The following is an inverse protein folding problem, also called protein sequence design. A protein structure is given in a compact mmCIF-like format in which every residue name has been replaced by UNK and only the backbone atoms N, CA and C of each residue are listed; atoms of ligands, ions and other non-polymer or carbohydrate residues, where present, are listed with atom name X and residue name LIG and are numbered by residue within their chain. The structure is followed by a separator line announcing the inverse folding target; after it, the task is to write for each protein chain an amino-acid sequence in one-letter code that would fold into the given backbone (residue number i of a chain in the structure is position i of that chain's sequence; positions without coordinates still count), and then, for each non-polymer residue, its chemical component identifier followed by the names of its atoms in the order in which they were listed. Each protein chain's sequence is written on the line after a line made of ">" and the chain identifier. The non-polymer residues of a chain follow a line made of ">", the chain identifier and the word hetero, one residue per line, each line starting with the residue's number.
data_IF_011085870948
#
_entry.id   IF_011085870948
#
_cell.length_a   1.000
_cell.length_b   1.000
_cell.length_c   1.000
_cell.angle_alpha   90.00
_cell.angle_beta   90.00
_cell.angle_gamma   90.00
#
_symmetry.space_group_name_H-M   'P 1'
#
loop_
_entity.id
_entity.type
_entity.pdbx_description
1 polymer ?
#
# COMPACT_ATOMS: atom_id res chain seq x y z
N UNK A 1 -23.30 15.34 1.18
CA UNK A 1 -23.99 13.72 1.48
C UNK A 1 -25.17 14.33 1.79
N UNK A 2 -26.64 14.11 1.47
CA UNK A 2 -27.74 14.23 1.66
C UNK A 2 -29.00 13.03 2.43
N UNK A 3 -29.94 13.47 3.36
CA UNK A 3 -30.72 12.38 3.78
C UNK A 3 -31.47 12.87 2.89
N UNK A 4 -33.03 11.92 3.34
CA UNK A 4 -34.13 12.02 2.10
C UNK A 4 -34.69 13.01 2.12
N UNK A 5 -34.74 14.46 3.49
CA UNK A 5 -35.30 15.75 3.05
C UNK A 5 -34.11 16.91 2.85
N UNK A 6 -33.03 16.08 1.74
CA UNK A 6 -32.17 17.42 1.29
C UNK A 6 -31.39 17.66 2.07
N UNK A 7 -31.12 17.41 3.57
CA UNK A 7 -30.21 18.21 4.55
C UNK A 7 -28.56 17.07 4.35
N UNK A 8 -27.60 17.82 4.97
CA UNK A 8 -26.77 17.48 4.81
C UNK A 8 -26.17 16.39 5.97
N UNK A 9 -25.71 15.20 5.64
CA UNK A 9 -25.92 14.49 7.00
C UNK A 9 -24.74 14.26 8.12
N UNK A 10 -24.85 13.72 8.95
CA UNK A 10 -23.90 14.09 9.88
C UNK A 10 -22.53 13.16 9.46
N UNK A 11 -21.24 13.81 10.62
CA UNK A 11 -19.70 12.95 10.56
C UNK A 11 -20.04 12.09 10.48
N UNK A 12 -19.05 10.93 10.52
CA UNK A 12 -18.58 9.10 10.82
C UNK A 12 -19.69 8.63 10.09
N UNK A 13 -18.87 6.91 10.06
CA UNK A 13 -19.69 6.19 9.58
C UNK A 13 -21.06 5.70 9.92
N UNK A 14 -21.25 6.03 10.91
CA UNK A 14 -22.87 5.64 11.87
C UNK A 14 -23.40 6.51 11.38
N UNK A 15 -23.38 7.61 10.40
CA UNK A 15 -24.54 8.82 9.98
C UNK A 15 -24.72 8.53 8.43
N UNK A 16 -23.84 7.54 7.96
CA UNK A 16 -24.39 7.05 6.43
C UNK A 16 -25.27 6.18 6.85
N UNK A 17 -25.73 5.66 7.36
CA UNK A 17 -27.46 5.06 7.26
C UNK A 17 -28.21 5.92 6.75
N UNK A 18 -28.12 7.39 7.26
CA UNK A 18 -29.26 7.99 6.81
C UNK A 18 -29.03 9.11 5.07
N UNK A 19 -27.92 8.27 4.47
CA UNK A 19 -27.12 8.56 3.29
C UNK A 19 -28.60 8.34 2.58
N UNK A 20 -29.19 9.26 1.24
CA UNK A 20 -30.23 8.78 0.59
C UNK A 20 -29.32 9.68 -0.57
N UNK A 21 -28.90 10.18 -0.88
CA UNK A 21 -28.55 11.14 -2.00
C UNK A 21 -27.32 12.00 -2.15
N UNK A 22 -26.96 12.52 -3.03
CA UNK A 22 -25.51 12.47 -3.18
C UNK A 22 -25.39 13.71 -4.44
N UNK A 23 -24.84 15.03 -4.04
CA UNK A 23 -24.88 16.39 -4.82
C UNK A 23 -23.50 16.97 -4.92
N UNK A 24 -22.63 16.02 -6.26
CA UNK A 24 -21.37 16.47 -6.70
C UNK A 24 -21.52 18.07 -7.36
N UNK A 25 -22.64 18.65 -7.49
CA UNK A 25 -22.60 20.11 -8.41
C UNK A 25 -21.98 21.15 -7.99
N UNK A 26 -21.32 20.88 -6.63
CA UNK A 26 -20.48 22.04 -6.12
C UNK A 26 -18.95 21.53 -6.47
N UNK A 27 -18.33 20.21 -7.36
CA UNK A 27 -17.19 19.97 -6.69
C UNK A 27 -16.66 21.08 -8.24
N UNK A 28 -15.09 20.85 -8.01
CA UNK A 28 -14.59 22.23 -8.96
C UNK A 28 -14.55 21.18 -10.11
N UNK A 29 -14.89 22.56 -11.48
CA UNK A 29 -14.88 21.44 -12.99
C UNK A 29 -13.13 21.18 -13.29
N UNK A 30 -12.56 22.27 -12.41
CA UNK A 30 -10.80 21.51 -12.72
C UNK A 30 -10.78 19.98 -12.57
N UNK A 31 -11.09 19.63 -11.37
CA UNK A 31 -11.20 18.15 -11.53
C UNK A 31 -11.16 16.87 -12.14
N UNK A 32 -11.97 17.79 -13.47
CA UNK A 32 -11.81 17.02 -14.39
C UNK A 32 -10.82 16.72 -15.25
N UNK A 33 -9.97 17.66 -15.26
CA UNK A 33 -8.46 17.49 -15.95
C UNK A 33 -6.80 17.45 -15.31
N UNK A 34 -7.81 16.45 -14.18
CA UNK A 34 -6.49 16.50 -12.64
C UNK A 34 -6.79 14.74 -13.12
N UNK A 35 -5.50 14.30 -12.92
CA UNK A 35 -5.17 12.69 -12.93
C UNK A 35 -4.63 12.63 -11.64
N UNK A 36 -5.43 12.19 -10.93
CA UNK A 36 -5.25 11.71 -9.16
C UNK A 36 -4.83 10.56 -8.71
N UNK A 37 -3.63 10.19 -8.58
CA UNK A 37 -2.84 8.51 -7.83
C UNK A 37 -3.27 8.77 -6.53
N UNK A 38 -3.55 7.70 -5.80
CA UNK A 38 -3.43 7.87 -4.46
C UNK A 38 -2.40 6.31 -4.21
N UNK A 39 -1.66 6.70 -2.99
CA UNK A 39 -0.84 5.68 -2.48
C UNK A 39 -1.96 4.40 -1.68
N UNK A 40 -1.95 3.40 -1.96
CA UNK A 40 -2.82 2.93 -1.22
C UNK A 40 -2.48 1.31 -0.89
N UNK A 41 -1.64 0.75 0.40
CA UNK A 41 -0.73 -0.44 0.36
C UNK A 41 -1.56 -1.57 0.67
N UNK A 42 -2.95 -1.31 0.70
CA UNK A 42 -3.74 -2.58 1.16
C UNK A 42 -5.07 -2.68 0.22
N UNK A 43 -5.24 -3.93 0.27
CA UNK A 43 -6.00 -4.23 -1.21
C UNK A 43 -7.74 -4.46 -0.53
N UNK A 44 -7.66 -4.22 0.74
CA UNK A 44 -9.22 -4.61 1.35
C UNK A 44 -10.12 -3.97 0.62
N UNK A 45 -11.72 -4.68 0.39
CA UNK A 45 -12.55 -4.05 -0.04
C UNK A 45 -13.07 -2.83 0.97
N UNK A 46 -14.59 -2.27 0.50
CA UNK A 46 -14.96 -1.73 1.59
C UNK A 46 -15.77 -2.57 2.41
N UNK A 47 -16.53 -3.27 2.19
CA UNK A 47 -17.47 -4.19 3.21
C UNK A 47 -16.63 -5.72 3.14
N UNK A 48 -17.38 -6.36 4.01
CA UNK A 48 -17.49 -8.04 4.15
C UNK A 48 -16.56 -8.34 5.10
N UNK A 49 -16.20 -9.41 4.99
CA UNK A 49 -15.32 -10.40 5.82
C UNK A 49 -13.86 -9.64 5.84
N UNK A 50 -13.45 -9.52 4.69
CA UNK A 50 -12.24 -8.68 4.68
C UNK A 50 -11.94 -6.92 4.12
N UNK A 51 -13.57 -6.62 4.70
CA UNK A 51 -13.65 -5.07 4.34
C UNK A 51 -13.51 -4.36 5.60
N UNK A 52 -13.31 -2.78 5.08
CA UNK A 52 -13.09 -2.34 6.31
C UNK A 52 -13.28 -2.06 7.69
N UNK A 53 -14.69 -2.48 8.19
CA UNK A 53 -14.69 -1.95 9.34
C UNK A 53 -14.53 -3.26 10.10
N UNK A 54 -14.14 -4.64 9.52
CA UNK A 54 -13.98 -5.98 9.92
C UNK A 54 -12.79 -6.17 10.58
N UNK A 55 -11.81 -5.49 9.50
CA UNK A 55 -10.04 -5.44 9.20
C UNK A 55 -9.80 -4.64 10.21
N UNK A 56 -10.22 -3.74 10.56
CA UNK A 56 -9.46 -2.34 10.59
C UNK A 56 -10.24 -1.49 12.21
N UNK A 57 -11.52 -1.95 12.28
CA UNK A 57 -12.32 -1.65 13.31
C UNK A 57 -11.89 -2.03 14.74
N UNK A 58 -11.30 -3.36 15.25
CA UNK A 58 -10.66 -3.81 16.23
C UNK A 58 -9.77 -2.66 16.93
N UNK A 59 -8.94 -2.56 16.15
CA UNK A 59 -7.57 -1.72 16.70
C UNK A 59 -8.09 -0.29 17.36
N UNK A 60 -9.27 0.09 16.63
CA UNK A 60 -9.22 1.43 16.55
C UNK A 60 -10.39 1.61 17.49
N UNK A 61 -10.74 0.28 18.04
CA UNK A 61 -11.87 0.40 19.49
C UNK A 61 -13.46 0.02 19.39
N UNK A 62 -13.55 -0.41 17.62
CA UNK A 62 -15.27 -0.95 17.31
C UNK A 62 -15.14 -2.10 18.03
N UNK A 63 -16.64 -2.28 18.94
CA UNK A 63 -16.95 -3.69 18.99
C UNK A 63 -17.71 -4.24 18.25
N UNK A 64 -18.12 -5.84 18.64
CA UNK A 64 -18.40 -6.74 17.55
C UNK A 64 -19.75 -6.01 16.87
N UNK A 65 -20.70 -5.37 17.51
CA UNK A 65 -21.81 -4.72 17.12
C UNK A 65 -21.76 -3.75 16.13
N UNK A 66 -20.70 -2.43 16.45
CA UNK A 66 -20.56 -1.47 15.95
C UNK A 66 -20.07 -1.52 14.58
N UNK A 67 -18.94 -3.13 14.35
CA UNK A 67 -18.23 -3.66 13.16
C UNK A 67 -19.38 -3.85 12.59
N UNK A 68 -20.52 -4.59 12.83
CA UNK A 68 -21.25 -5.22 11.80
C UNK A 68 -22.61 -4.06 11.35
N UNK A 69 -22.34 -2.34 12.23
CA UNK A 69 -23.40 -1.45 11.78
C UNK A 69 -22.58 -0.34 10.86
N UNK A 70 -21.19 -0.69 10.63
CA UNK A 70 -20.30 0.24 10.25
C UNK A 70 -20.28 -0.43 8.98
N UNK A 71 -20.42 -2.01 8.83
CA UNK A 71 -19.77 -2.41 7.45
C UNK A 71 -21.42 -2.59 6.54
N UNK A 72 -22.58 -2.60 7.49
CA UNK A 72 -24.00 -2.14 6.66
C UNK A 72 -24.17 -0.81 6.05
N UNK A 73 -23.58 0.38 7.13
CA UNK A 73 -23.54 1.72 6.55
C UNK A 73 -22.79 1.85 5.21
N UNK A 74 -21.67 1.11 5.29
CA UNK A 74 -20.69 1.34 4.28
C UNK A 74 -21.20 0.60 3.31
N UNK A 75 -22.07 -0.28 3.03
CA UNK A 75 -22.91 -1.31 1.89
C UNK A 75 -23.66 0.10 1.56
N UNK A 76 -24.58 0.18 2.13
CA UNK A 76 -25.49 1.90 2.00
C UNK A 76 -24.79 2.42 1.35
N UNK A 77 -23.73 2.86 1.90
CA UNK A 77 -22.61 4.31 0.83
C UNK A 77 -22.42 3.63 -0.31
N UNK A 78 -22.02 2.36 -0.70
CA UNK A 78 -21.53 2.15 -2.16
C UNK A 78 -22.33 1.94 -2.64
N UNK A 79 -23.95 1.53 -2.30
CA UNK A 79 -25.37 1.53 -2.94
C UNK A 79 -25.47 2.73 -3.47
N UNK A 80 -25.54 3.59 -3.00
CA UNK A 80 -25.96 5.17 -3.02
C UNK A 80 -24.87 5.51 -4.12
N UNK A 81 -23.50 5.28 -3.83
CA UNK A 81 -22.67 6.19 -5.06
C UNK A 81 -22.78 5.61 -5.97
N UNK A 82 -23.16 4.03 -6.19
CA UNK A 82 -23.60 3.17 -7.27
C UNK A 82 -25.08 3.86 -8.16
N UNK A 83 -25.39 4.46 -7.43
CA UNK A 83 -27.00 4.90 -7.98
C UNK A 83 -27.09 6.24 -8.18
N UNK A 84 -26.31 7.28 -7.56
CA UNK A 84 -26.05 9.02 -7.82
C UNK A 84 -25.03 8.60 -8.83
N UNK A 85 -23.99 8.33 -9.16
CA UNK A 85 -22.12 8.43 -9.72
C UNK A 85 -22.05 7.10 -10.81
N UNK A 86 -23.32 6.07 -10.77
CA UNK A 86 -23.02 5.04 -11.89
C UNK A 86 -21.17 4.37 -11.37
N UNK A 87 -21.14 4.59 -9.89
CA UNK A 87 -19.37 4.08 -9.76
C UNK A 87 -19.92 2.82 -9.30
N UNK A 88 -19.42 1.84 -9.08
CA UNK A 88 -19.06 0.62 -8.39
C UNK A 88 -18.00 0.36 -7.60
N UNK A 89 -18.16 0.62 -6.28
CA UNK A 89 -16.85 0.81 -5.18
C UNK A 89 -16.45 -0.25 -4.68
N UNK A 90 -17.76 -1.08 -4.51
CA UNK A 90 -17.82 -2.35 -3.12
C UNK A 90 -16.61 -3.09 -2.74
N UNK A 91 -16.15 -3.55 -4.35
CA UNK A 91 -15.36 -4.84 -3.96
C UNK A 91 -14.17 -4.69 -5.01
N UNK A 92 -14.19 -3.24 -4.81
CA UNK A 92 -12.95 -2.91 -5.40
C UNK A 92 -11.35 -2.99 -4.40
N UNK A 93 -10.55 -3.45 -4.90
CA UNK A 93 -9.51 -3.26 -3.93
C UNK A 93 -8.93 -2.28 -3.77
N UNK A 94 -8.58 -2.38 -2.41
CA UNK A 94 -8.16 -0.63 -1.97
C UNK A 94 -9.83 0.39 -1.58
N UNK A 95 -10.88 -0.23 -1.74
CA UNK A 95 -11.75 0.49 -1.40
C UNK A 95 -11.91 0.97 0.01
N UNK A 96 -11.81 -0.07 0.91
CA UNK A 96 -11.64 0.01 2.02
C UNK A 96 -10.88 0.90 2.77
N UNK A 97 -9.85 1.03 2.35
CA UNK A 97 -8.45 2.06 3.09
C UNK A 97 -9.01 3.02 3.42
N UNK A 98 -8.04 3.38 4.61
CA UNK A 98 -8.61 3.93 5.67
C UNK A 98 -10.37 4.60 5.99
N UNK A 99 -10.64 3.04 6.18
CA UNK A 99 -12.20 3.03 6.56
C UNK A 99 -13.66 3.62 5.19
N UNK A 100 -13.22 3.26 4.03
CA UNK A 100 -13.66 3.39 3.07
C UNK A 100 -13.55 4.94 1.85
N UNK A 101 -12.76 5.59 2.84
CA UNK A 101 -11.79 6.78 1.87
C UNK A 101 -11.05 6.35 0.58
N UNK A 102 -10.82 5.05 0.00
CA UNK A 102 -10.68 4.75 -1.35
C UNK A 102 -11.71 4.45 -2.08
N UNK A 103 -12.92 4.04 -1.72
CA UNK A 103 -14.13 4.04 -2.02
C UNK A 103 -14.24 5.34 -2.70
N UNK A 104 -14.52 6.76 -1.52
CA UNK A 104 -14.67 8.12 -1.84
C UNK A 104 -13.68 8.60 -2.90
N UNK A 105 -12.64 8.56 -2.68
CA UNK A 105 -11.51 8.87 -3.56
C UNK A 105 -11.91 8.49 -5.29
N UNK A 106 -12.02 7.60 -5.41
CA UNK A 106 -12.47 6.58 -6.69
C UNK A 106 -13.76 7.08 -7.30
N UNK A 107 -15.10 6.90 -6.70
CA UNK A 107 -15.92 7.65 -6.65
C UNK A 107 -16.44 9.29 -7.25
N UNK A 108 -16.09 9.74 -6.32
CA UNK A 108 -15.33 11.35 -6.53
C UNK A 108 -14.64 12.06 -7.25
N UNK A 109 -13.34 11.71 -7.29
CA UNK A 109 -12.49 12.19 -8.12
C UNK A 109 -12.01 11.66 -9.09
N UNK A 110 -12.69 10.25 -9.26
CA UNK A 110 -11.99 9.43 -10.63
C UNK A 110 -10.62 9.00 -10.04
N UNK A 111 -10.31 8.61 -8.55
CA UNK A 111 -8.47 8.75 -8.30
C UNK A 111 -8.46 7.00 -8.77
N UNK A 112 -6.94 6.77 -9.36
CA UNK A 112 -6.13 5.48 -9.36
C UNK A 112 -5.60 5.28 -7.85
N UNK A 113 -6.26 4.04 -7.62
CA UNK A 113 -5.36 3.49 -6.42
C UNK A 113 -4.05 2.70 -6.97
N UNK A 114 -3.37 2.92 -6.47
CA UNK A 114 -1.75 2.30 -6.73
C UNK A 114 -1.19 2.27 -5.35
N UNK A 115 -0.58 0.79 -5.77
CA UNK A 115 1.07 0.59 -3.95
C UNK A 115 1.80 1.98 -4.36
N UNK A 116 2.22 2.47 -2.42
CA UNK A 116 2.87 3.39 -3.18
C UNK A 116 4.44 3.31 -3.88
N UNK A 117 4.98 2.10 -3.62
CA UNK A 117 6.71 2.02 -4.62
C UNK A 117 6.19 1.76 -6.14
N UNK A 118 5.01 1.61 -6.68
CA UNK A 118 4.10 1.72 -7.95
C UNK A 118 4.33 3.08 -8.27
N UNK A 119 3.86 3.80 -7.23
CA UNK A 119 3.68 5.54 -7.85
C UNK A 119 5.60 5.89 -7.78
N UNK A 120 6.17 5.40 -6.80
CA UNK A 120 7.53 6.09 -6.43
C UNK A 120 8.44 5.23 -7.95
N UNK A 121 8.22 4.38 -7.95
CA UNK A 121 9.26 3.76 -9.14
C UNK A 121 8.42 4.12 -10.33
N UNK A 122 7.40 4.83 -10.86
CA UNK A 122 7.59 5.48 -11.91
C UNK A 122 7.82 6.97 -12.01
N UNK A 123 7.64 7.60 -11.13
CA UNK A 123 7.73 8.60 -10.98
C UNK A 123 9.37 9.33 -11.18
N UNK A 124 9.76 8.33 -10.65
CA UNK A 124 11.57 8.26 -10.33
C UNK A 124 11.65 7.76 -12.04
N UNK A 125 11.44 7.21 -12.70
CA UNK A 125 11.68 6.53 -13.82
C UNK A 125 12.75 5.30 -13.81
N UNK A 126 12.22 4.21 -12.64
CA UNK A 126 13.20 3.43 -12.20
C UNK A 126 13.55 2.16 -13.24
N UNK A 127 12.71 2.11 -14.13
CA UNK A 127 12.74 1.16 -15.10
C UNK A 127 13.35 1.68 -15.97
N UNK A 128 13.97 3.07 -16.50
CA UNK A 128 14.63 3.28 -17.85
C UNK A 128 16.41 3.04 -17.40
N UNK A 129 16.50 3.16 -15.83
CA UNK A 129 17.68 2.83 -15.38
C UNK A 129 17.87 1.56 -14.97
N UNK A 130 17.23 0.67 -14.52
CA UNK A 130 17.14 -0.79 -14.36
C UNK A 130 17.49 -1.16 -16.14
N UNK A 131 16.84 -0.54 -16.76
CA UNK A 131 16.93 -1.01 -18.34
C UNK A 131 18.53 -1.45 -18.82
N UNK A 132 19.35 -0.48 -18.48
CA UNK A 132 20.71 -0.41 -18.72
C UNK A 132 21.92 -0.98 -17.59
N UNK A 133 21.29 -1.37 -16.64
CA UNK A 133 22.34 -1.77 -15.03
C UNK A 133 22.26 -3.44 -15.55
N UNK A 134 23.51 -3.95 -14.85
CA UNK A 134 23.83 -5.29 -14.87
C UNK A 134 23.77 -6.09 -13.79
N UNK A 135 23.31 -5.14 -12.28
CA UNK A 135 22.70 -5.77 -11.20
C UNK A 135 22.06 -4.88 -10.80
N UNK A 136 20.78 -4.94 -10.02
CA UNK A 136 19.70 -4.16 -8.89
C UNK A 136 20.42 -4.53 -7.47
N UNK A 137 20.83 -3.56 -6.43
CA UNK A 137 20.81 -3.59 -5.23
C UNK A 137 19.73 -2.98 -4.41
N UNK A 138 18.56 -3.46 -3.77
CA UNK A 138 17.71 -2.96 -3.03
C UNK A 138 17.74 -3.56 -1.67
N UNK A 139 17.22 -2.39 -0.94
CA UNK A 139 17.15 -2.80 0.67
C UNK A 139 16.63 -2.55 1.45
N UNK A 140 16.28 -2.85 2.77
CA UNK A 140 15.45 -2.14 4.06
C UNK A 140 16.29 -2.53 5.30
N UNK A 141 15.51 -1.81 6.23
CA UNK A 141 15.35 -2.05 8.10
C UNK A 141 15.58 -3.53 8.38
N UNK A 142 14.17 -4.27 8.02
CA UNK A 142 14.49 -5.64 7.94
C UNK A 142 13.62 -6.24 6.67
N UNK A 143 14.30 -7.50 5.97
CA UNK A 143 13.57 -8.62 4.98
C UNK A 143 13.08 -9.56 5.61
N UNK A 144 11.65 -9.95 5.52
CA UNK A 144 11.12 -10.99 6.30
C UNK A 144 10.21 -11.71 5.39
N UNK A 145 9.14 -12.44 5.51
CA UNK A 145 8.04 -13.04 4.90
C UNK A 145 6.88 -11.97 4.32
N UNK A 146 7.04 -10.52 5.26
CA UNK A 146 6.33 -9.59 5.42
C UNK A 146 6.60 -8.13 3.66
N UNK A 147 7.94 -8.87 3.64
CA UNK A 147 8.33 -8.18 2.60
C UNK A 147 7.49 -8.22 1.11
N UNK A 148 7.23 -9.30 0.88
CA UNK A 148 6.51 -9.60 -0.37
C UNK A 148 5.11 -8.30 -0.33
N UNK A 149 4.56 -8.23 0.31
CA UNK A 149 3.37 -7.71 0.30
C UNK A 149 3.35 -6.11 -0.07
N UNK A 150 4.02 -6.14 -0.84
CA UNK A 150 4.21 -4.50 -1.56
C UNK A 150 5.31 -3.47 -1.45
N UNK A 151 6.26 -3.94 -0.44
CA UNK A 151 7.70 -2.70 0.61
C UNK A 151 8.39 -3.19 -0.40
N UNK A 152 9.17 -1.78 -0.45
CA UNK A 152 10.52 -1.52 -1.29
C UNK A 152 10.98 -2.50 -2.41
N UNK A 153 11.62 -3.53 -1.36
CA UNK A 153 12.83 -4.50 -1.86
C UNK A 153 11.88 -5.19 -3.09
N UNK A 154 10.77 -6.09 -2.88
CA UNK A 154 9.75 -6.54 -3.77
C UNK A 154 9.24 -6.03 -4.88
N UNK A 155 8.95 -3.95 -4.60
CA UNK A 155 8.54 -3.76 -6.02
C UNK A 155 9.93 -3.45 -6.28
N UNK A 156 10.81 -3.23 -6.30
CA UNK A 156 12.29 -2.67 -7.25
C UNK A 156 12.68 -4.15 -8.15
N UNK A 157 12.38 -5.42 -6.79
CA UNK A 157 12.80 -6.46 -7.61
C UNK A 157 11.68 -6.91 -8.53
N UNK A 158 10.38 -6.36 -8.64
CA UNK A 158 9.54 -6.47 -9.92
C UNK A 158 10.02 -5.96 -10.85
N UNK A 159 10.09 -4.37 -11.02
CA UNK A 159 10.89 -3.95 -11.66
C UNK A 159 12.09 -4.91 -12.14
N UNK A 160 12.71 -5.26 -11.61
CA UNK A 160 14.27 -5.79 -12.52
C UNK A 160 14.21 -6.68 -13.25
N UNK A 161 13.06 -7.58 -12.89
CA UNK A 161 12.93 -9.10 -13.54
C UNK A 161 12.34 -8.91 -14.82
N UNK A 162 11.23 -7.76 -15.09
CA UNK A 162 10.58 -7.14 -15.97
C UNK A 162 12.03 -7.64 -16.89
N UNK A 163 13.13 -6.81 -17.06
CA UNK A 163 14.44 -6.96 -17.76
C UNK A 163 15.19 -8.18 -17.37
N UNK A 164 15.05 -9.10 -16.68
CA UNK A 164 16.15 -10.20 -16.67
C UNK A 164 17.27 -9.60 -15.32
N UNK A 165 17.18 -9.12 -14.83
CA UNK A 165 18.26 -8.40 -13.88
C UNK A 165 18.42 -9.19 -12.55
N UNK A 166 19.58 -9.66 -12.15
CA UNK A 166 19.67 -10.13 -10.98
C UNK A 166 19.38 -8.75 -10.10
N UNK A 167 19.28 -8.98 -8.80
CA UNK A 167 18.70 -8.68 -7.69
C UNK A 167 18.85 -9.44 -6.23
N UNK A 168 19.98 -8.41 -5.72
CA UNK A 168 20.25 -8.40 -4.30
C UNK A 168 19.90 -7.65 -3.68
N UNK A 169 19.01 -8.42 -2.56
CA UNK A 169 18.63 -7.37 -1.06
C UNK A 169 19.76 -7.48 -0.10
N UNK A 170 19.95 -6.08 0.57
CA UNK A 170 20.51 -5.88 1.78
C UNK A 170 19.63 -5.45 3.07
N UNK A 171 19.48 -6.06 3.91
CA UNK A 171 18.72 -5.44 5.08
C UNK A 171 19.84 -5.25 6.41
N UNK A 172 19.05 -4.03 7.74
CA UNK A 172 19.34 -4.47 8.77
C UNK A 172 19.79 -6.22 9.75
N UNK A 173 18.37 -6.48 9.05
CA UNK A 173 18.34 -8.24 9.52
C UNK A 173 17.31 -9.06 8.47
N UNK A 174 17.26 -10.05 8.92
CA UNK A 174 16.64 -11.43 8.07
C UNK A 174 16.32 -12.07 9.09
N UNK A 175 14.99 -12.46 8.84
CA UNK A 175 14.13 -13.71 9.51
C UNK A 175 14.50 -14.67 9.01
N UNK A 176 14.15 -16.00 9.94
CA UNK A 176 14.46 -17.35 9.39
C UNK A 176 13.28 -17.97 8.05
N UNK A 177 12.04 -16.96 7.93
CA UNK A 177 11.45 -17.25 6.96
C UNK A 177 12.06 -16.65 5.21
N UNK A 178 12.56 -15.77 5.79
CA UNK A 178 13.64 -14.62 4.42
C UNK A 178 13.11 -15.60 3.23
N UNK A 179 13.63 -16.62 2.99
CA UNK A 179 13.76 -17.60 1.84
C UNK A 179 12.52 -17.71 0.74
N UNK A 180 11.76 -16.75 1.40
CA UNK A 180 10.02 -16.82 0.15
C UNK A 180 10.55 -15.59 -0.37
N UNK A 181 11.43 -14.69 -0.14
CA UNK A 181 11.60 -13.44 -1.35
C UNK A 181 12.16 -13.83 -2.63
N UNK A 182 13.23 -14.97 -2.35
CA UNK A 182 13.47 -15.77 -3.63
C UNK A 182 12.42 -15.83 -4.61
N UNK A 183 11.33 -16.15 -4.15
CA UNK A 183 10.39 -16.47 -5.27
C UNK A 183 9.67 -15.05 -5.84
N UNK A 184 9.94 -14.06 -5.37
CA UNK A 184 9.76 -12.85 -5.28
C UNK A 184 10.62 -11.80 -6.29
N UNK A 185 11.64 -12.64 -7.22
CA UNK A 185 12.40 -11.53 -7.70
C UNK A 185 13.82 -11.17 -6.99
N UNK A 186 13.91 -11.86 -5.84
CA UNK A 186 15.09 -11.33 -5.05
C UNK A 186 16.23 -12.63 -4.84
N UNK A 187 17.08 -12.78 -6.03
CA UNK A 187 18.18 -13.83 -6.14
C UNK A 187 18.99 -14.09 -4.74
N UNK A 188 19.31 -13.18 -3.84
CA UNK A 188 20.15 -13.52 -2.85
C UNK A 188 20.26 -11.87 -1.99
N UNK A 189 20.00 -12.18 -0.62
CA UNK A 189 19.52 -11.73 0.50
C UNK A 189 21.23 -11.39 1.54
N UNK A 190 21.46 -10.45 2.17
CA UNK A 190 22.37 -10.02 3.01
C UNK A 190 21.66 -9.45 4.10
N UNK A 191 22.13 -9.78 5.59
CA UNK A 191 22.12 -8.95 6.56
C UNK A 191 23.61 -8.07 6.38
N UNK A 192 23.21 -7.05 7.41
CA UNK A 192 24.40 -5.92 7.57
C UNK A 192 25.48 -5.87 8.53
N UNK A 193 24.10 -6.88 9.72
CA UNK A 193 25.00 -6.97 10.85
C UNK A 193 25.82 -8.19 10.85
N UNK A 194 26.86 -8.18 11.53
CA UNK A 194 28.48 -9.05 11.19
C UNK A 194 28.30 -9.25 12.81
N UNK A 195 27.85 -9.01 13.58
CA UNK A 195 27.77 -9.37 15.17
C UNK A 195 27.02 -9.31 16.17
N UNK A 196 26.51 -10.05 17.31
CA UNK A 196 25.46 -9.73 17.80
C UNK A 196 25.71 -8.16 18.86
N UNK A 197 24.66 -7.74 19.18
CA UNK A 197 24.72 -6.27 19.68
C UNK A 197 23.11 -6.06 19.58
N UNK A 198 23.34 -4.70 20.77
CA UNK A 198 21.72 -3.91 21.09
C UNK A 198 21.20 -3.69 19.41
N UNK A 199 19.97 -3.48 19.56
CA UNK A 199 19.14 -2.61 18.31
C UNK A 199 19.95 -1.27 18.36
N UNK A 200 20.03 -0.22 19.33
CA UNK A 200 21.24 0.99 19.51
C UNK A 200 22.29 0.97 18.21
N UNK A 201 22.65 -0.02 18.92
CA UNK A 201 24.46 -0.28 18.07
C UNK A 201 24.20 -0.53 17.09
N UNK A 202 23.20 -1.31 16.94
CA UNK A 202 23.39 -1.89 15.40
C UNK A 202 22.35 -0.03 14.21
N UNK A 203 21.57 0.74 14.68
CA UNK A 203 21.96 2.04 14.04
C UNK A 203 22.59 2.51 14.25
N UNK A 204 23.71 3.36 15.33
CA UNK A 204 25.04 3.43 15.06
C UNK A 204 25.69 2.99 14.28
N UNK A 205 26.02 1.77 14.08
CA UNK A 205 27.00 1.29 12.98
C UNK A 205 26.37 0.87 11.69
N UNK A 206 25.12 1.31 11.61
CA UNK A 206 24.37 1.39 10.20
C UNK A 206 25.61 1.57 8.99
N UNK A 207 25.86 2.99 8.90
CA UNK A 207 26.67 3.41 7.56
C UNK A 207 27.44 1.79 7.61
N UNK A 208 28.85 2.20 8.48
CA UNK A 208 30.19 0.92 8.69
C UNK A 208 29.44 -0.55 8.46
N UNK A 209 28.49 -0.86 8.91
CA UNK A 209 27.95 -2.28 8.24
C UNK A 209 27.55 -2.28 7.20
N UNK A 210 26.79 -1.60 6.41
CA UNK A 210 26.66 -1.24 4.99
C UNK A 210 27.44 -1.53 4.14
N UNK A 211 28.68 -0.53 4.43
CA UNK A 211 29.94 -0.47 3.66
C UNK A 211 30.27 -1.69 3.80
N UNK A 212 30.55 -2.32 4.74
CA UNK A 212 31.28 -3.50 4.84
C UNK A 212 30.68 -4.42 4.41
N UNK A 213 29.10 -4.88 3.90
CA UNK A 213 28.36 -5.70 3.63
C UNK A 213 28.35 -5.71 2.42
N UNK A 214 28.41 -4.13 1.55
CA UNK A 214 28.51 -3.67 0.23
C UNK A 214 29.81 -4.66 -0.78
N UNK A 215 31.11 -4.02 0.87
CA UNK A 215 32.17 -4.37 -0.25
C UNK A 215 32.54 -5.81 -0.14
N UNK A 216 32.01 -6.83 0.48
CA UNK A 216 32.18 -8.12 0.46
C UNK A 216 31.28 -8.47 -0.60
N UNK A 217 29.97 -8.57 -0.56
CA UNK A 217 29.26 -8.30 -2.23
C UNK A 217 29.94 -8.07 -3.22
N UNK A 218 30.10 -7.36 -3.28
CA UNK A 218 31.14 -6.42 -4.63
C UNK A 218 32.52 -7.60 -5.13
N UNK A 219 33.40 -8.07 -3.88
CA UNK A 219 34.54 -8.72 -3.98
C UNK A 219 33.82 -10.25 -4.63
N UNK A 220 32.90 -10.84 -4.06
CA UNK A 220 32.44 -11.77 -4.33
C UNK A 220 31.53 -11.83 -5.98
N UNK A 221 31.08 -10.27 -5.94
CA UNK A 221 31.01 -10.36 -7.36
C UNK A 221 32.09 -10.50 -9.11
N UNK A 222 33.52 -9.87 -8.21
CA UNK A 222 34.45 -10.00 -9.29
C UNK A 222 35.48 -11.16 -9.04
N UNK A 223 35.42 -12.00 -8.62
CA UNK A 223 35.92 -13.33 -8.32
C UNK A 223 35.03 -14.07 -10.62
#
# INVERSE_FOLDING_TARGET
>A
LCDANGNEIGFGGGSLNTLNDIDISGLDPRLKDCVIRVACDVTNPLVGDNGASRIFGPQKGASEAMIVELDNNLSHYADVIKKALHVDVKDVPGAGAAGGMGAALMAFLGAELKSGIEIVTTALNLEEHIHDCTLVITGEGRIDSQSIHGKVPIGVANVAKKYHKPVIGIAGSLTDDVGVVHQHGIDAVFSVLTSIGTLDEAFRGAYDNICRASRNIAATLAI
#
